data_IF_070971693739
#
_entry.id   IF_070971693739
#
_cell.length_a   1.000
_cell.length_b   1.000
_cell.length_c   1.000
_cell.angle_alpha   90.00
_cell.angle_beta   90.00
_cell.angle_gamma   90.00
#
_symmetry.space_group_name_H-M   'P 1'
#
loop_
_entity.id
_entity.type
_entity.pdbx_description
1 polymer ?
#
# COMPACT_ATOMS: atom_id res chain seq x y z
N UNK A 1 39.24 31.92 2.78
CA UNK A 1 39.98 30.50 2.17
C UNK A 1 39.04 29.99 0.85
N UNK A 2 39.18 30.38 -0.56
CA UNK A 2 38.44 29.85 -1.62
C UNK A 2 39.44 28.49 -1.95
N UNK A 3 38.73 27.76 -1.89
CA UNK A 3 39.30 26.62 -2.82
C UNK A 3 38.83 25.99 -3.66
N UNK A 4 39.37 25.09 -4.98
CA UNK A 4 38.32 25.35 -6.11
C UNK A 4 38.55 23.71 -6.28
N UNK A 5 36.99 23.84 -7.24
CA UNK A 5 36.94 22.94 -8.27
C UNK A 5 37.19 20.87 -7.93
N UNK A 6 36.16 20.28 -8.35
CA UNK A 6 36.95 19.54 -9.54
C UNK A 6 35.03 18.20 -10.33
N UNK A 7 35.03 18.98 -11.43
CA UNK A 7 33.77 18.40 -12.48
C UNK A 7 34.55 17.03 -13.19
N UNK A 8 33.73 16.38 -13.04
CA UNK A 8 34.19 14.67 -14.05
C UNK A 8 32.76 14.56 -14.49
N UNK A 9 32.44 14.85 -15.89
CA UNK A 9 31.19 14.20 -16.78
C UNK A 9 31.90 13.03 -17.54
N UNK A 10 30.99 12.09 -17.00
CA UNK A 10 31.05 10.73 -18.03
C UNK A 10 29.65 10.90 -18.70
N UNK A 11 29.92 11.12 -19.99
CA UNK A 11 28.85 10.58 -21.03
C UNK A 11 29.25 9.30 -21.29
N UNK A 12 28.25 8.60 -21.33
CA UNK A 12 28.20 6.86 -21.46
C UNK A 12 27.50 6.76 -23.00
N UNK A 13 27.13 6.64 -23.73
CA UNK A 13 27.02 6.52 -25.16
C UNK A 13 26.76 5.22 -25.46
N UNK A 14 25.23 4.68 -25.67
CA UNK A 14 25.20 3.37 -25.54
C UNK A 14 24.08 3.12 -26.88
N UNK A 15 24.47 2.78 -27.99
CA UNK A 15 24.11 3.00 -29.47
C UNK A 15 23.55 1.50 -30.11
N UNK A 16 21.87 1.67 -30.54
CA UNK A 16 22.03 0.39 -31.20
C UNK A 16 22.00 -1.36 -31.32
N UNK A 17 20.26 -1.75 -31.04
CA UNK A 17 20.13 -2.40 -32.20
C UNK A 17 19.71 -3.98 -31.89
N UNK A 18 18.73 -4.68 -31.76
CA UNK A 18 17.97 -5.08 -33.54
C UNK A 18 16.15 -5.30 -32.74
N UNK A 19 15.63 -4.86 -33.63
CA UNK A 19 14.76 -6.06 -34.48
C UNK A 19 14.47 -7.47 -34.69
N UNK A 20 13.34 -7.78 -33.75
CA UNK A 20 13.04 -8.85 -34.25
C UNK A 20 11.33 -9.22 -34.05
N UNK A 21 10.46 -8.91 -35.40
CA UNK A 21 9.40 -9.03 -35.28
C UNK A 21 9.13 -10.52 -36.04
N UNK A 22 8.58 -11.51 -35.74
CA UNK A 22 8.38 -12.58 -36.08
C UNK A 22 6.84 -12.92 -36.20
N UNK A 23 6.05 -13.17 -37.41
CA UNK A 23 4.32 -13.35 -37.32
C UNK A 23 5.00 -14.62 -37.65
N UNK A 24 4.31 -15.76 -36.90
CA UNK A 24 4.01 -16.80 -37.44
C UNK A 24 2.93 -17.05 -37.80
N UNK A 25 2.80 -18.01 -39.06
CA UNK A 25 2.11 -17.86 -40.12
C UNK A 25 0.93 -19.55 -39.74
N UNK A 26 -0.51 -19.28 -40.33
CA UNK A 26 -1.71 -19.91 -40.19
C UNK A 26 -1.34 -21.58 -40.43
N UNK A 27 -2.59 -21.86 -39.68
CA UNK A 27 -3.46 -23.27 -40.29
C UNK A 27 -3.12 -24.43 -39.92
N UNK A 28 -3.43 -25.03 -38.62
CA UNK A 28 -4.06 -26.59 -38.94
C UNK A 28 -6.09 -26.27 -38.65
N UNK A 29 -6.55 -27.21 -39.63
CA UNK A 29 -7.83 -27.37 -39.64
C UNK A 29 -8.26 -28.62 -38.68
N UNK A 30 -9.38 -28.49 -38.16
CA UNK A 30 -9.72 -29.43 -37.30
C UNK A 30 -11.47 -28.82 -37.46
N UNK A 31 -12.55 -29.15 -37.88
CA UNK A 31 -13.23 -29.93 -38.25
C UNK A 31 -14.69 -30.25 -37.07
N UNK A 32 -15.57 -29.76 -37.08
CA UNK A 32 -16.74 -29.32 -36.45
C UNK A 32 -17.79 -30.56 -36.64
N UNK A 33 -17.59 -31.35 -35.63
CA UNK A 33 -18.74 -31.96 -35.16
C UNK A 33 -19.85 -31.42 -34.81
N UNK A 34 -21.43 -31.91 -35.32
CA UNK A 34 -22.59 -31.40 -34.50
C UNK A 34 -23.09 -32.55 -33.06
N UNK A 35 -22.85 -32.10 -32.06
CA UNK A 35 -23.52 -32.46 -30.82
C UNK A 35 -22.78 -32.35 -30.23
N UNK A 36 -22.42 -31.06 -29.29
CA UNK A 36 -22.34 -31.03 -27.78
C UNK A 36 -23.25 -29.94 -27.02
N UNK A 37 -23.82 -30.16 -26.12
CA UNK A 37 -24.50 -29.20 -25.35
C UNK A 37 -23.85 -28.13 -25.03
N UNK A 38 -24.26 -26.85 -25.61
CA UNK A 38 -23.66 -25.61 -25.05
C UNK A 38 -23.48 -25.94 -23.82
N UNK A 39 -22.15 -25.67 -23.46
CA UNK A 39 -22.24 -25.53 -21.68
C UNK A 39 -21.81 -24.03 -21.98
N UNK A 40 -23.28 -23.46 -21.15
CA UNK A 40 -23.18 -21.85 -20.86
C UNK A 40 -22.96 -21.39 -19.97
N UNK A 41 -21.65 -21.30 -20.41
CA UNK A 41 -20.37 -20.83 -19.21
C UNK A 41 -20.62 -19.25 -19.78
N UNK A 42 -21.64 -18.55 -19.37
CA UNK A 42 -21.28 -17.66 -19.74
C UNK A 42 -20.21 -16.60 -18.46
N UNK A 43 -19.76 -15.84 -19.41
CA UNK A 43 -18.34 -15.15 -18.46
C UNK A 43 -18.24 -14.83 -17.69
N UNK A 44 -17.92 -15.19 -16.51
CA UNK A 44 -18.03 -15.17 -15.16
C UNK A 44 -17.23 -13.19 -15.34
N UNK A 45 -17.90 -12.85 -14.35
CA UNK A 45 -18.11 -10.82 -14.51
C UNK A 45 -16.32 -10.69 -14.97
N UNK A 46 -16.05 -10.61 -16.21
CA UNK A 46 -14.74 -9.70 -16.28
C UNK A 46 -14.89 -8.37 -14.85
N UNK A 47 -13.98 -8.48 -14.22
CA UNK A 47 -13.84 -7.89 -13.18
C UNK A 47 -13.66 -6.14 -13.35
N UNK A 48 -14.53 -5.65 -12.73
CA UNK A 48 -14.87 -3.57 -12.88
C UNK A 48 -13.85 -3.08 -13.40
N UNK A 49 -14.31 -2.68 -14.91
CA UNK A 49 -12.82 -1.82 -15.32
C UNK A 49 -11.87 -0.54 -14.81
N UNK A 50 -13.86 0.17 -13.95
CA UNK A 50 -13.30 1.19 -12.93
C UNK A 50 -12.78 1.10 -11.46
N UNK A 51 -12.86 -0.31 -11.05
CA UNK A 51 -12.61 -0.89 -9.95
C UNK A 51 -10.78 -1.54 -10.43
N UNK A 52 -10.28 -1.46 -11.71
CA UNK A 52 -9.08 -2.29 -12.30
C UNK A 52 -8.45 -0.88 -12.11
N UNK A 53 -9.16 0.03 -12.99
CA UNK A 53 -8.66 1.58 -12.93
C UNK A 53 -8.17 2.50 -11.61
N UNK A 54 -8.69 2.10 -10.56
CA UNK A 54 -8.36 2.63 -9.42
C UNK A 54 -7.12 2.05 -8.52
N UNK A 55 -7.16 0.97 -8.35
CA UNK A 55 -6.24 0.09 -7.92
C UNK A 55 -4.92 0.31 -8.81
N UNK A 56 -5.23 0.28 -9.92
CA UNK A 56 -3.66 0.50 -11.05
C UNK A 56 -2.91 1.91 -10.52
N UNK A 57 -3.76 3.06 -10.62
CA UNK A 57 -3.81 4.49 -9.85
C UNK A 57 -3.15 4.95 -8.74
N UNK A 58 -4.17 3.87 -7.74
CA UNK A 58 -3.59 3.98 -6.51
C UNK A 58 -1.77 3.19 -6.26
N UNK A 59 -1.30 2.07 -7.14
CA UNK A 59 0.16 1.66 -7.11
C UNK A 59 0.41 2.38 -7.81
N UNK A 60 0.09 3.07 -8.64
CA UNK A 60 1.11 4.04 -9.32
C UNK A 60 1.26 5.35 -8.44
N UNK A 61 0.28 5.58 -7.96
CA UNK A 61 0.69 7.02 -6.78
C UNK A 61 1.50 6.69 -5.53
N UNK A 62 1.22 5.27 -4.98
CA UNK A 62 2.38 4.93 -4.33
C UNK A 62 3.84 4.50 -4.81
N UNK A 63 3.77 4.10 -5.64
CA UNK A 63 5.17 4.15 -6.23
C UNK A 63 5.66 5.41 -6.95
N UNK A 64 4.98 6.66 -7.32
CA UNK A 64 5.72 7.74 -7.50
C UNK A 64 5.90 8.44 -6.05
N UNK A 65 5.43 8.72 -4.94
CA UNK A 65 5.54 8.77 -4.04
C UNK A 65 6.73 7.72 -3.28
N UNK A 66 7.56 6.81 -3.26
CA UNK A 66 8.80 5.87 -3.33
C UNK A 66 9.79 6.91 -3.93
N UNK A 67 9.37 7.29 -5.46
CA UNK A 67 10.40 7.57 -6.31
C UNK A 67 11.06 9.36 -5.74
N UNK A 68 9.83 10.17 -5.56
CA UNK A 68 9.85 11.36 -5.15
C UNK A 68 10.27 11.20 -3.49
N UNK A 69 10.34 10.29 -3.00
CA UNK A 69 10.79 10.14 -1.03
C UNK A 69 12.69 9.81 -1.69
N UNK A 70 12.79 8.73 -2.98
CA UNK A 70 14.49 8.59 -3.52
C UNK A 70 15.31 10.05 -3.66
N UNK A 71 13.77 10.86 -4.15
CA UNK A 71 14.78 12.43 -4.49
C UNK A 71 14.77 13.64 -3.49
N UNK A 72 14.25 12.98 -2.24
CA UNK A 72 14.11 13.46 -1.23
C UNK A 72 13.21 14.64 -1.34
N UNK A 73 11.64 14.73 -1.95
CA UNK A 73 10.60 15.85 -2.33
C UNK A 73 9.66 15.04 -1.58
N UNK A 74 9.87 14.81 -0.27
CA UNK A 74 8.54 14.59 0.76
C UNK A 74 7.48 15.10 0.34
N UNK A 75 7.52 16.53 -0.18
CA UNK A 75 6.08 17.01 -0.34
C UNK A 75 5.32 16.31 -1.71
N UNK A 76 6.16 15.98 -2.41
CA UNK A 76 5.75 15.43 -3.62
C UNK A 76 5.13 13.87 -3.07
N UNK A 77 5.82 13.35 -2.09
CA UNK A 77 5.68 12.08 -1.91
C UNK A 77 3.92 12.18 -0.92
N UNK A 78 3.57 13.30 0.06
CA UNK A 78 2.46 13.06 0.34
C UNK A 78 1.52 13.38 -0.20
N UNK A 79 1.69 14.56 -1.52
CA UNK A 79 0.85 15.02 -2.79
C UNK A 79 0.22 13.65 -3.48
N UNK A 80 1.21 12.75 -3.71
CA UNK A 80 0.45 11.69 -4.42
C UNK A 80 0.03 10.41 -3.88
N UNK A 81 0.21 10.38 -2.31
CA UNK A 81 -0.96 9.76 -1.42
C UNK A 81 -1.96 10.08 -1.25
N UNK A 82 -1.90 11.43 -0.89
CA UNK A 82 -3.18 12.37 -0.76
C UNK A 82 -4.13 12.27 -1.84
N UNK A 83 -3.43 12.58 -3.46
CA UNK A 83 -4.37 12.25 -4.14
C UNK A 83 -5.05 10.36 -4.27
N UNK A 84 -4.67 9.90 -3.99
CA UNK A 84 -5.53 8.74 -4.28
C UNK A 84 -6.84 8.69 -3.44
N UNK A 85 -6.52 9.42 -1.82
CA UNK A 85 -7.51 9.74 -1.26
C UNK A 85 -9.10 10.91 -1.59
N UNK A 86 -8.21 11.66 -2.55
CA UNK A 86 -9.00 12.65 -2.48
C UNK A 86 -10.36 12.17 -4.22
N UNK A 87 -9.62 11.52 -5.12
CA UNK A 87 -10.23 11.00 -5.73
C UNK A 87 -11.87 10.05 -5.62
N UNK A 88 -12.14 10.80 -7.22
CA UNK A 88 -13.44 9.40 -7.47
C UNK A 88 -13.18 8.21 -7.05
N UNK A 89 -14.35 7.31 -6.39
CA UNK A 89 -14.68 6.18 -6.12
C UNK A 89 -15.30 5.46 -7.29
N UNK A 90 -14.84 4.19 -7.16
CA UNK A 90 -15.68 3.20 -8.03
C UNK A 90 -17.21 3.32 -7.40
N UNK A 91 -18.25 3.08 -8.08
CA UNK A 91 -19.82 2.81 -7.72
C UNK A 91 -19.43 1.52 -6.61
N UNK A 92 -20.19 1.65 -5.76
CA UNK A 92 -20.33 0.88 -4.81
C UNK A 92 -19.42 1.04 -3.46
N UNK A 93 -18.83 0.20 -2.16
CA UNK A 93 -18.11 0.23 -1.72
C UNK A 93 -17.15 -1.31 -1.78
N UNK A 94 -16.45 -1.70 -2.79
CA UNK A 94 -15.57 -2.53 -2.70
C UNK A 94 -15.22 -2.62 -1.95
N UNK A 95 -14.29 -3.89 -1.40
CA UNK A 95 -13.53 -3.99 -0.36
C UNK A 95 -11.95 -3.59 -0.35
N UNK A 96 -11.44 -3.79 -1.80
CA UNK A 96 -10.36 -3.65 -2.48
C UNK A 96 -10.18 -1.90 -2.13
N UNK A 97 -11.01 -1.28 -2.54
CA UNK A 97 -10.99 0.06 -2.63
C UNK A 97 -10.92 0.51 -1.00
N UNK A 98 -11.43 0.07 0.42
CA UNK A 98 -11.14 1.11 1.56
C UNK A 98 -10.04 0.01 2.18
N UNK A 99 -9.32 -1.25 1.73
CA UNK A 99 -7.94 -1.75 1.95
C UNK A 99 -7.01 -0.80 0.95
N UNK A 100 -6.69 -0.82 -0.04
CA UNK A 100 -5.76 0.40 -0.46
C UNK A 100 -5.56 1.78 0.27
N UNK A 101 -6.83 2.24 0.83
CA UNK A 101 -7.61 3.18 1.20
C UNK A 101 -6.20 3.22 2.51
N UNK A 102 -7.12 2.67 3.38
CA UNK A 102 -6.31 2.46 4.84
C UNK A 102 -4.93 2.04 4.71
N UNK A 103 -4.37 1.33 3.62
CA UNK A 103 -2.69 1.20 3.16
C UNK A 103 -2.43 2.57 3.18
N UNK A 104 -3.31 3.32 2.30
CA UNK A 104 -2.83 4.65 2.00
C UNK A 104 -2.48 5.90 3.36
N UNK A 105 -3.69 5.74 4.38
CA UNK A 105 -3.64 6.01 5.32
C UNK A 105 -2.42 5.63 6.64
N UNK A 106 -2.00 4.47 5.97
CA UNK A 106 -0.82 4.23 7.16
C UNK A 106 0.05 4.88 6.19
N UNK A 107 0.67 4.66 5.44
CA UNK A 107 1.91 5.56 4.59
C UNK A 107 1.90 6.78 5.01
N UNK A 108 0.77 7.57 4.84
CA UNK A 108 0.86 9.05 5.29
C UNK A 108 1.21 9.29 7.11
N UNK A 109 0.72 8.22 7.72
CA UNK A 109 1.01 8.05 9.25
C UNK A 109 2.63 7.84 9.32
N UNK A 110 3.13 7.16 8.69
CA UNK A 110 4.04 6.97 8.67
C UNK A 110 4.81 8.10 8.26
N UNK A 111 5.01 8.83 7.25
CA UNK A 111 5.79 10.05 6.68
C UNK A 111 5.69 10.92 7.62
N UNK A 112 4.24 11.68 8.30
CA UNK A 112 4.08 12.76 9.01
C UNK A 112 4.80 12.74 10.20
N UNK A 113 4.77 11.23 10.70
CA UNK A 113 5.32 10.54 11.76
C UNK A 113 7.27 10.86 11.79
N UNK A 114 7.50 10.59 10.99
CA UNK A 114 9.00 10.95 10.56
C UNK A 114 9.26 12.35 10.92
N UNK A 115 8.24 13.35 9.94
CA UNK A 115 8.69 14.39 10.64
C UNK A 115 8.50 15.43 11.79
N UNK A 116 8.06 14.26 12.67
CA UNK A 116 7.38 15.14 14.06
C UNK A 116 6.14 15.46 14.04
N UNK A 117 5.44 15.50 13.47
CA UNK A 117 4.26 15.83 13.03
C UNK A 117 2.81 14.46 13.65
N UNK A 118 3.28 13.96 14.97
CA UNK A 118 2.39 13.10 15.09
C UNK A 118 1.17 13.12 15.60
N UNK A 119 0.57 14.49 15.76
CA UNK A 119 -0.81 14.30 15.81
C UNK A 119 -1.47 14.50 14.21
N UNK A 120 -1.05 15.04 13.14
CA UNK A 120 -1.31 14.30 11.97
C UNK A 120 -1.31 12.73 11.67
N UNK A 121 -0.29 12.11 11.98
CA UNK A 121 0.21 11.18 11.63
C UNK A 121 -1.27 10.14 12.35
N UNK A 122 -1.33 10.21 13.54
CA UNK A 122 -2.94 9.80 14.42
C UNK A 122 -3.87 9.68 14.01
N UNK A 123 -4.51 11.62 13.32
CA UNK A 123 -5.44 11.64 12.84
C UNK A 123 -5.90 10.41 11.09
N UNK A 124 -4.28 10.41 10.54
CA UNK A 124 -4.76 9.73 9.23
C UNK A 124 -4.55 7.78 9.82
N UNK A 125 -3.93 7.45 11.04
CA UNK A 125 -4.10 5.83 11.66
C UNK A 125 -6.06 6.04 11.76
N UNK A 126 -6.01 7.11 12.53
CA UNK A 126 -7.91 6.91 12.76
C UNK A 126 -8.66 6.75 11.73
N UNK A 127 -8.54 7.47 10.44
CA UNK A 127 -9.02 7.04 9.41
C UNK A 127 -8.79 5.82 8.38
N UNK A 128 -7.83 5.65 8.10
CA UNK A 128 -7.33 3.98 7.75
C UNK A 128 -8.10 3.34 8.90
N UNK A 129 -8.31 3.09 9.87
CA UNK A 129 -8.87 2.23 11.22
C UNK A 129 -10.34 2.27 11.22
N UNK A 130 -11.38 3.47 10.95
CA UNK A 130 -12.37 3.27 9.98
C UNK A 130 -13.19 2.79 8.50
N UNK A 131 -11.57 2.89 8.06
CA UNK A 131 -12.10 2.16 6.74
C UNK A 131 -12.06 0.52 6.82
N UNK A 132 -10.75 -0.10 7.80
CA UNK A 132 -10.13 -1.17 7.47
C UNK A 132 -11.06 -2.32 7.85
N UNK A 133 -11.29 -3.63 7.06
CA UNK A 133 -11.73 -4.35 7.48
C UNK A 133 -11.52 -5.30 8.65
N UNK A 134 -12.10 -5.61 9.90
CA UNK A 134 -11.43 -6.24 11.14
C UNK A 134 -12.27 -7.65 11.27
N UNK A 135 -11.22 -8.73 11.66
CA UNK A 135 -9.59 -8.51 11.30
C UNK A 135 -9.13 -8.44 10.21
N UNK A 136 -8.68 -7.84 9.52
CA UNK A 136 -7.42 -7.81 8.33
C UNK A 136 -6.13 -7.41 8.42
N UNK A 137 -5.07 -8.00 7.50
CA UNK A 137 -3.90 -7.58 7.15
C UNK A 137 -4.12 -5.81 7.59
N UNK A 138 -4.85 -4.96 6.98
CA UNK A 138 -4.38 -3.53 7.06
C UNK A 138 -5.03 -3.12 7.95
N UNK A 139 -5.75 -4.11 9.09
CA UNK A 139 -5.85 -3.32 10.60
C UNK A 139 -5.01 -3.72 11.23
N UNK A 140 -4.20 -4.92 11.12
CA UNK A 140 -3.07 -4.89 11.69
C UNK A 140 -2.14 -4.03 11.72
N UNK A 141 -1.67 -3.16 10.33
CA UNK A 141 -0.95 -2.75 9.92
C UNK A 141 -1.12 -1.02 9.98
N UNK A 142 -1.80 -0.57 10.32
CA UNK A 142 -2.07 0.42 10.71
C UNK A 142 -2.01 0.69 12.35
N UNK A 143 -2.07 -0.53 13.16
CA UNK A 143 -1.49 -0.91 14.38
C UNK A 143 -0.42 -0.58 14.52
N UNK A 144 0.66 -0.95 13.76
CA UNK A 144 2.06 -1.39 13.86
C UNK A 144 2.52 -0.29 13.44
N UNK A 145 2.02 0.77 12.55
CA UNK A 145 2.03 2.10 12.43
C UNK A 145 1.98 2.62 13.33
N UNK A 146 1.21 2.81 13.73
CA UNK A 146 0.89 3.69 15.44
C UNK A 146 1.32 3.52 15.78
N UNK A 147 2.07 2.15 16.51
CA UNK A 147 3.10 1.82 17.16
C UNK A 147 4.65 2.46 16.99
N UNK A 148 4.92 2.51 15.99
CA UNK A 148 6.04 2.83 15.06
C UNK A 148 5.92 4.89 15.39
N UNK A 149 5.20 5.35 15.36
CA UNK A 149 4.48 6.77 15.34
C UNK A 149 4.55 6.92 16.66
N UNK A 150 4.10 5.97 17.51
CA UNK A 150 4.23 6.61 19.22
C UNK A 150 6.14 6.28 19.70
N UNK A 151 6.72 5.25 19.40
CA UNK A 151 7.98 5.35 19.49
C UNK A 151 8.91 6.43 19.02
N UNK A 152 8.63 6.68 17.93
CA UNK A 152 9.20 8.11 17.56
C UNK A 152 8.79 9.30 17.87
N UNK A 153 7.71 9.61 18.68
CA UNK A 153 6.57 10.52 19.68
C UNK A 153 7.51 10.09 20.83
N UNK A 154 8.03 8.91 21.44
CA UNK A 154 8.74 8.77 22.63
C UNK A 154 9.87 9.26 22.78
N UNK A 155 10.96 9.38 21.06
CA UNK A 155 12.03 9.77 21.50
C UNK A 155 12.75 10.94 21.61
N UNK A 156 11.38 11.75 20.35
CA UNK A 156 11.05 13.28 20.38
C UNK A 156 10.57 14.36 21.55
N UNK A 157 10.27 13.45 22.51
CA UNK A 157 9.67 13.69 23.76
C UNK A 157 10.97 13.48 25.08
N UNK A 158 11.59 12.40 24.71
CA UNK A 158 13.01 12.22 25.28
C UNK A 158 14.12 13.42 25.36
N UNK A 159 14.47 13.74 23.97
CA UNK A 159 14.88 14.62 23.50
C UNK A 159 14.68 16.66 23.93
N UNK A 160 13.12 16.55 24.19
CA UNK A 160 13.18 17.51 24.86
C UNK A 160 13.24 18.03 26.33
N UNK A 161 13.45 16.66 26.96
CA UNK A 161 13.76 16.32 27.99
C UNK A 161 12.42 15.81 29.16
N UNK A 162 10.99 15.84 28.64
CA UNK A 162 10.16 14.90 28.90
C UNK A 162 9.92 13.65 29.20
N UNK A 163 10.48 13.35 30.27
CA UNK A 163 10.99 11.66 30.20
C UNK A 163 9.57 11.22 30.82
N UNK A 164 8.72 11.92 31.35
CA UNK A 164 6.99 11.19 32.08
C UNK A 164 6.59 10.96 30.34
N UNK A 165 5.80 12.05 29.58
CA UNK A 165 5.35 12.05 28.44
C UNK A 165 6.36 10.83 27.56
N UNK A 166 7.61 10.77 27.38
CA UNK A 166 8.07 10.11 26.33
C UNK A 166 8.07 7.85 27.27
N UNK A 167 8.05 8.12 28.78
CA UNK A 167 7.67 6.97 29.07
C UNK A 167 6.08 6.51 28.84
N UNK A 168 5.46 7.24 28.44
CA UNK A 168 4.15 7.14 28.20
C UNK A 168 4.03 6.95 26.43
N UNK A 169 4.59 7.67 25.93
CA UNK A 169 4.82 7.19 24.32
C UNK A 169 5.31 5.80 24.12
N UNK A 170 6.46 5.36 24.79
CA UNK A 170 6.59 4.08 24.91
C UNK A 170 5.97 2.67 25.27
N UNK A 171 5.17 3.15 26.20
CA UNK A 171 3.90 2.37 26.74
C UNK A 171 3.14 2.25 25.86
N UNK A 172 2.72 3.03 25.00
CA UNK A 172 1.42 3.45 23.97
C UNK A 172 2.29 2.54 23.05
N UNK A 173 3.46 2.65 22.50
CA UNK A 173 4.03 2.18 21.18
C UNK A 173 3.90 0.30 21.35
N UNK A 174 4.14 0.08 22.40
CA UNK A 174 4.13 -1.42 23.12
C UNK A 174 2.86 -1.76 22.85
N UNK A 175 1.83 -1.15 23.41
CA UNK A 175 0.20 -1.88 23.63
C UNK A 175 0.14 -2.01 21.94
N UNK A 176 0.26 -1.25 21.38
CA UNK A 176 -0.12 -1.06 19.89
C UNK A 176 0.73 -2.13 18.98
N UNK A 177 1.61 -2.56 19.30
CA UNK A 177 2.54 -3.54 18.51
C UNK A 177 2.42 -4.65 19.20
N UNK A 178 1.74 -5.20 20.40
CA UNK A 178 1.53 -6.08 20.70
C UNK A 178 -0.23 -6.45 19.98
N UNK A 179 -0.89 -5.10 20.00
CA UNK A 179 -2.27 -5.33 19.61
C UNK A 179 -1.73 -5.61 17.66
N UNK A 180 -1.18 -5.34 16.99
CA UNK A 180 -0.61 -5.58 15.64
C UNK A 180 -0.47 -7.25 15.79
N UNK A 181 0.50 -8.06 16.45
CA UNK A 181 0.39 -9.20 16.63
C UNK A 181 -0.18 -10.00 16.55
N UNK A 182 -1.12 -9.15 17.70
CA UNK A 182 -2.73 -10.26 17.80
C UNK A 182 -3.62 -10.29 16.88
N UNK A 183 -3.80 -9.46 15.91
CA UNK A 183 -4.42 -9.02 15.01
C UNK A 183 -4.44 -10.01 13.50
N UNK A 184 -2.75 -9.96 13.25
CA UNK A 184 -1.76 -10.66 12.60
C UNK A 184 -2.31 -12.30 12.72
N UNK A 185 -2.08 -12.36 13.90
CA UNK A 185 -2.05 -13.58 14.35
C UNK A 185 -3.67 -14.66 13.76
N UNK A 186 -4.80 -13.50 14.28
CA UNK A 186 -5.90 -13.96 14.09
C UNK A 186 -6.18 -13.95 12.54
N UNK A 187 -5.49 -13.38 11.72
CA UNK A 187 -5.43 -13.32 10.28
C UNK A 187 -5.13 -14.46 9.75
N UNK A 188 -4.14 -15.11 10.20
CA UNK A 188 -3.50 -16.21 9.95
C UNK A 188 -4.03 -17.62 10.19
N UNK A 189 -4.56 -17.64 11.19
CA UNK A 189 -5.45 -18.65 12.13
C UNK A 189 -6.40 -18.85 11.39
N UNK A 190 -7.13 -17.82 10.86
CA UNK A 190 -8.82 -18.03 9.79
C UNK A 190 -8.42 -17.96 8.60
N UNK A 191 -7.34 -17.71 7.84
CA UNK A 191 -6.57 -17.99 6.81
C UNK A 191 -6.29 -19.50 6.70
N UNK A 192 -5.71 -19.87 7.38
CA UNK A 192 -5.24 -21.72 7.70
C UNK A 192 -6.39 -22.50 8.09
N UNK A 193 -7.31 -22.21 8.85
CA UNK A 193 -8.15 -22.92 9.13
C UNK A 193 -9.64 -23.18 8.43
N UNK A 194 -9.31 -22.12 7.19
CA UNK A 194 -10.34 -21.99 5.83
C UNK A 194 -11.42 -21.42 6.66
N UNK A 195 -12.90 -21.19 5.87
CA UNK A 195 -14.45 -20.84 6.32
C UNK A 195 -14.59 -22.50 6.77
N UNK A 196 -15.00 -22.47 8.19
CA UNK A 196 -15.34 -23.90 9.07
C UNK A 196 -15.83 -25.07 8.15
N UNK A 197 -15.13 -26.04 8.55
CA UNK A 197 -16.25 -27.06 7.86
C UNK A 197 -17.48 -26.88 8.93
N UNK A 198 -18.25 -26.31 8.51
CA UNK A 198 -19.45 -26.88 9.79
C UNK A 198 -19.45 -28.15 10.22
N UNK A 199 -19.63 -28.81 11.02
CA UNK A 199 -20.59 -29.96 11.25
C UNK A 199 -21.54 -30.80 10.77
N UNK A 200 -21.85 -31.53 10.35
CA UNK A 200 -22.83 -32.08 9.40
C UNK A 200 -23.81 -32.71 10.29
#
# INVERSE_FOLDING_TARGET
MRGPRLVAACLGLFAAAHLGCAPGDERARAAGGPGDPACACAPAQVVDPTLLAFLSRARAAHHAADVALGAGDRAAALRALEGIIAAPRPPGPPPEVAEVTADTYARLAELRGEAGEFDAAARDIDAGLRLAPAPSHYQGHLYEVAGVVEERRAKALEAKGDREAATQARARAVGLLERAISIQDRVITEALTGPGEKPR
#
